data_IF_869859351449
#
_entry.id   IF_869859351449
#
_cell.length_a   1.000
_cell.length_b   1.000
_cell.length_c   1.000
_cell.angle_alpha   90.00
_cell.angle_beta   90.00
_cell.angle_gamma   90.00
#
_symmetry.space_group_name_H-M   'P 1'
#
loop_
_entity.id
_entity.type
_entity.pdbx_description
1 polymer ?
#
# COMPACT_ATOMS: atom_id res chain seq x y z
N UNK A 1 5.93 1.57 0.83
CA UNK A 1 6.04 0.07 -0.37
C UNK A 1 7.04 -0.54 0.06
N UNK A 2 8.27 -0.52 0.57
CA UNK A 2 9.42 -1.31 1.02
C UNK A 2 9.07 -2.06 2.68
N UNK A 3 8.12 -1.58 3.58
CA UNK A 3 7.77 -2.21 4.80
C UNK A 3 6.67 -2.77 4.68
N UNK A 4 5.36 -2.70 3.64
CA UNK A 4 4.65 -3.26 3.38
C UNK A 4 4.80 -5.16 2.26
N UNK A 5 6.23 -4.80 2.15
CA UNK A 5 6.69 -5.83 1.30
C UNK A 5 7.47 -6.77 1.55
N UNK A 6 7.79 -6.21 3.68
CA UNK A 6 9.47 -6.99 4.19
C UNK A 6 9.11 -8.52 4.30
N UNK A 7 8.08 -9.30 4.36
CA UNK A 7 8.13 -10.43 4.47
C UNK A 7 8.87 -11.03 2.97
N UNK A 8 8.68 -11.03 1.72
CA UNK A 8 9.27 -10.98 0.49
C UNK A 8 10.65 -10.23 0.31
N UNK A 9 11.12 -9.16 1.09
CA UNK A 9 12.45 -8.70 1.13
C UNK A 9 13.89 -9.48 1.19
N UNK A 10 13.24 -10.27 1.94
CA UNK A 10 14.52 -11.27 2.76
C UNK A 10 14.71 -12.58 1.17
N UNK A 11 13.52 -12.64 0.63
CA UNK A 11 13.43 -14.08 -0.36
C UNK A 11 14.75 -13.66 -1.23
N UNK A 12 16.07 -14.92 -1.64
CA UNK A 12 16.89 -14.64 -2.04
C UNK A 12 16.70 -14.33 -3.83
N UNK A 13 15.28 -14.53 -4.02
CA UNK A 13 14.91 -14.75 -5.64
C UNK A 13 14.15 -13.37 -5.87
N UNK A 14 14.31 -12.10 -4.90
CA UNK A 14 13.57 -11.14 -4.74
C UNK A 14 15.01 -9.83 -4.66
N UNK A 15 14.64 -9.00 -5.72
CA UNK A 15 15.60 -7.71 -5.47
C UNK A 15 14.45 -6.60 -5.00
N UNK A 16 14.77 -5.83 -4.21
CA UNK A 16 14.02 -4.79 -4.25
C UNK A 16 14.61 -3.44 -4.35
N UNK A 17 14.48 -2.21 -4.84
CA UNK A 17 15.16 -1.28 -5.12
C UNK A 17 14.49 -0.23 -4.49
N UNK A 18 15.13 0.22 -3.52
CA UNK A 18 14.96 2.08 -2.30
C UNK A 18 15.98 2.46 -2.81
N UNK A 19 15.57 3.91 -2.85
CA UNK A 19 16.65 4.97 -2.88
C UNK A 19 17.60 5.53 -1.33
N UNK A 20 16.93 4.62 -0.44
CA UNK A 20 17.44 5.13 1.03
C UNK A 20 18.64 4.12 1.01
N UNK A 21 18.83 3.04 0.16
CA UNK A 21 19.75 1.94 0.15
C UNK A 21 20.65 2.33 -0.62
N UNK A 22 20.88 3.40 -1.66
CA UNK A 22 22.30 3.98 -2.72
C UNK A 22 23.07 4.09 -1.99
N UNK A 23 24.47 4.26 -2.36
CA UNK A 23 25.41 4.94 -2.01
C UNK A 23 25.08 6.28 -2.22
N UNK A 24 26.43 7.26 -1.82
CA UNK A 24 26.44 8.69 -2.13
C UNK A 24 26.64 9.02 -3.92
N UNK A 25 27.09 8.47 -4.73
CA UNK A 25 27.23 8.43 -6.03
C UNK A 25 26.09 8.38 -6.67
N UNK A 26 25.46 7.32 -6.31
CA UNK A 26 23.84 6.97 -6.55
C UNK A 26 22.71 7.90 -6.45
N UNK A 27 22.96 8.59 -5.43
CA UNK A 27 21.77 9.72 -4.51
C UNK A 27 22.02 10.47 -5.65
N UNK A 28 23.15 10.79 -6.01
CA UNK A 28 23.35 11.82 -6.91
C UNK A 28 22.59 11.70 -8.29
N UNK A 29 23.02 10.34 -8.72
CA UNK A 29 22.24 10.00 -10.00
C UNK A 29 21.18 10.24 -10.23
N UNK A 30 20.58 9.52 -8.68
CA UNK A 30 19.05 9.80 -8.33
C UNK A 30 17.97 10.73 -8.63
N UNK A 31 19.03 12.07 -8.08
CA UNK A 31 18.50 13.19 -8.15
C UNK A 31 18.43 13.89 -9.45
N UNK A 32 19.78 13.28 -10.21
CA UNK A 32 19.27 13.85 -11.20
C UNK A 32 18.43 13.48 -12.09
N UNK A 33 18.24 11.96 -12.21
CA UNK A 33 16.77 11.29 -12.59
C UNK A 33 15.28 11.89 -12.01
N UNK A 34 15.32 12.01 -10.87
CA UNK A 34 14.34 12.97 -10.18
C UNK A 34 13.92 13.93 -10.52
N UNK A 35 14.76 14.65 -10.92
CA UNK A 35 15.11 16.08 -11.71
C UNK A 35 14.60 16.48 -12.98
N UNK A 36 15.25 15.25 -13.83
CA UNK A 36 14.72 15.05 -15.48
C UNK A 36 12.93 14.94 -15.52
N UNK A 37 12.59 13.54 -15.06
CA UNK A 37 11.24 13.94 -14.08
C UNK A 37 10.21 14.57 -13.92
N UNK A 38 11.05 14.93 -13.35
CA UNK A 38 10.06 16.16 -12.60
C UNK A 38 9.46 17.05 -13.79
N UNK A 39 10.50 17.32 -14.31
CA UNK A 39 11.07 18.49 -15.49
C UNK A 39 9.81 17.84 -17.33
N UNK A 40 9.66 16.89 -17.08
CA UNK A 40 9.12 16.06 -18.13
C UNK A 40 10.49 15.25 -19.37
N UNK A 41 11.39 15.29 -18.71
CA UNK A 41 12.73 15.28 -19.67
C UNK A 41 13.04 13.75 -18.91
N UNK A 42 11.66 12.80 -18.81
CA UNK A 42 11.81 11.60 -18.56
C UNK A 42 12.88 10.40 -19.73
N UNK A 43 11.85 10.77 -20.94
CA UNK A 43 13.03 10.27 -22.10
C UNK A 43 14.16 10.98 -22.93
N UNK A 44 14.76 11.79 -21.88
CA UNK A 44 16.01 11.81 -22.11
C UNK A 44 16.57 11.28 -21.66
N UNK A 45 16.65 10.36 -20.40
CA UNK A 45 17.27 10.04 -19.58
C UNK A 45 18.31 8.56 -20.37
N UNK A 46 19.48 9.13 -20.32
CA UNK A 46 20.34 8.33 -21.09
C UNK A 46 20.36 6.92 -20.04
N UNK A 47 20.81 5.93 -20.97
CA UNK A 47 21.09 4.42 -20.29
C UNK A 47 21.39 3.64 -19.19
N UNK A 48 23.11 4.66 -19.09
CA UNK A 48 24.17 4.43 -18.15
C UNK A 48 23.58 4.81 -16.92
N UNK A 49 22.53 5.32 -17.32
CA UNK A 49 22.06 6.16 -15.69
C UNK A 49 21.51 5.35 -15.02
N UNK A 50 20.48 4.14 -15.32
CA UNK A 50 19.33 3.16 -15.04
C UNK A 50 20.69 1.72 -15.30
N UNK A 51 21.64 1.73 -16.13
CA UNK A 51 22.67 0.85 -15.37
C UNK A 51 23.35 0.65 -14.03
N UNK A 52 24.15 2.04 -14.06
CA UNK A 52 24.21 2.42 -12.76
C UNK A 52 23.33 2.56 -11.13
N UNK A 53 21.94 3.02 -11.33
CA UNK A 53 21.15 2.83 -10.64
C UNK A 53 20.99 1.44 -9.86
N UNK A 54 20.24 1.17 -11.23
CA UNK A 54 20.10 -0.50 -11.07
C UNK A 54 20.82 -1.77 -11.14
N UNK A 55 21.32 -2.18 -10.17
CA UNK A 55 22.32 -3.53 -10.07
C UNK A 55 21.72 -4.44 -11.01
N UNK A 56 21.20 -4.35 -12.31
CA UNK A 56 20.70 -5.68 -12.62
C UNK A 56 21.79 -7.02 -13.46
N UNK A 57 22.53 -6.59 -13.45
CA UNK A 57 23.60 -7.55 -13.70
C UNK A 57 23.82 -8.65 -12.65
N UNK A 58 23.09 -8.17 -11.25
CA UNK A 58 23.25 -9.33 -10.46
C UNK A 58 22.11 -10.39 -10.90
N UNK A 59 21.35 -10.17 -11.17
CA UNK A 59 20.13 -10.89 -11.67
C UNK A 59 20.74 -11.93 -13.19
N UNK A 60 21.04 -13.30 -12.88
CA UNK A 60 21.55 -14.33 -13.67
C UNK A 60 20.63 -15.38 -13.57
N UNK A 61 20.89 -16.63 -13.72
CA UNK A 61 20.39 -18.07 -13.68
C UNK A 61 18.77 -18.18 -13.92
N UNK A 62 17.97 -17.35 -13.98
CA UNK A 62 16.38 -17.63 -13.92
C UNK A 62 15.84 -17.71 -14.70
N UNK A 63 15.00 -18.81 -14.83
CA UNK A 63 14.13 -19.06 -16.19
C UNK A 63 13.22 -18.16 -16.51
N UNK A 64 12.98 -17.38 -15.48
CA UNK A 64 11.60 -15.97 -15.62
C UNK A 64 11.92 -14.49 -15.07
N UNK A 65 12.03 -13.81 -14.99
CA UNK A 65 12.30 -12.57 -14.20
C UNK A 65 10.96 -11.76 -14.16
N UNK A 66 10.51 -11.43 -13.46
CA UNK A 66 9.55 -10.58 -12.68
C UNK A 66 10.09 -8.85 -12.65
N UNK A 67 9.16 -7.66 -12.64
CA UNK A 67 9.50 -6.73 -12.81
C UNK A 67 8.56 -6.11 -12.46
N UNK A 68 8.15 -5.57 -10.84
CA UNK A 68 7.13 -5.12 -10.29
C UNK A 68 6.95 -3.43 -10.67
N UNK A 69 6.29 -2.37 -10.75
CA UNK A 69 6.55 -0.74 -10.95
C UNK A 69 5.72 -0.66 -10.22
N UNK A 70 5.83 0.19 -9.31
CA UNK A 70 5.00 0.95 -8.62
C UNK A 70 4.83 2.37 -8.92
N UNK A 71 3.60 2.78 -8.97
CA UNK A 71 3.63 3.89 -9.47
C UNK A 71 4.63 5.22 -8.96
N UNK A 72 4.78 4.78 -7.47
CA UNK A 72 5.23 6.00 -7.19
C UNK A 72 7.49 6.21 -7.17
N UNK A 73 7.54 4.87 -8.20
CA UNK A 73 8.91 5.05 -8.95
C UNK A 73 8.85 5.91 -9.62
N UNK A 74 10.04 6.59 -8.89
CA UNK A 74 10.53 7.55 -10.45
C UNK A 74 11.12 7.21 -11.40
N UNK A 75 11.02 6.13 -11.95
CA UNK A 75 11.00 5.28 -13.69
C UNK A 75 9.77 4.82 -13.88
N UNK A 76 8.65 5.02 -12.91
CA UNK A 76 7.74 4.42 -13.52
C UNK A 76 6.99 4.91 -15.01
N UNK A 77 6.97 6.06 -15.33
CA UNK A 77 6.94 6.64 -16.36
C UNK A 77 7.94 7.15 -17.30
N UNK A 78 9.05 6.34 -17.49
CA UNK A 78 10.06 6.11 -18.20
C UNK A 78 10.07 4.99 -18.99
N UNK A 79 9.37 5.66 -20.50
CA UNK A 79 9.39 4.40 -21.24
C UNK A 79 10.92 4.13 -21.76
N UNK A 80 12.15 4.78 -21.63
CA UNK A 80 13.42 4.14 -22.47
C UNK A 80 14.08 3.26 -20.52
N UNK A 81 13.37 3.12 -19.75
CA UNK A 81 13.64 2.45 -18.69
C UNK A 81 12.71 1.02 -18.94
N UNK A 82 11.85 1.11 -19.16
CA UNK A 82 11.32 -0.11 -19.33
C UNK A 82 11.53 -1.00 -20.93
N UNK A 83 11.94 -0.19 -21.96
CA UNK A 83 12.65 -0.08 -22.97
C UNK A 83 14.34 -1.06 -21.85
N UNK A 84 15.02 -0.44 -21.54
CA UNK A 84 16.06 -0.86 -21.12
C UNK A 84 16.05 -2.01 -20.23
N UNK A 85 14.71 -2.29 -19.43
CA UNK A 85 14.63 -3.71 -18.89
C UNK A 85 14.15 -5.04 -19.71
N UNK A 86 13.51 -4.51 -20.78
CA UNK A 86 13.18 -5.80 -22.05
C UNK A 86 14.45 -6.03 -22.86
N UNK A 87 15.44 -5.13 -23.41
CA UNK A 87 16.34 -5.00 -23.90
C UNK A 87 17.38 -6.15 -23.01
N UNK A 88 17.16 -5.77 -21.80
CA UNK A 88 18.52 -7.20 -20.98
C UNK A 88 17.54 -8.17 -20.74
N UNK A 89 16.69 -8.24 -20.60
CA UNK A 89 15.63 -9.60 -20.28
C UNK A 89 14.28 -9.57 -20.78
N UNK A 90 14.77 -10.20 -22.38
CA UNK A 90 13.82 -9.72 -23.23
C UNK A 90 12.03 -10.56 -23.11
N UNK A 91 12.84 -11.61 -22.14
CA UNK A 91 11.51 -12.65 -21.64
C UNK A 91 11.17 -12.17 -20.06
N UNK A 92 11.44 -11.05 -20.04
CA UNK A 92 11.03 -10.43 -18.44
C UNK A 92 9.46 -10.34 -18.70
N UNK A 93 8.49 -10.37 -17.83
CA UNK A 93 7.23 -9.82 -17.09
C UNK A 93 7.39 -8.71 -16.32
N UNK A 94 6.37 -7.46 -17.27
CA UNK A 94 6.25 -6.44 -16.71
C UNK A 94 5.26 -5.98 -16.09
N UNK A 95 4.82 -5.75 -14.73
CA UNK A 95 3.87 -5.26 -14.09
C UNK A 95 3.84 -3.83 -13.51
N UNK A 96 2.82 -3.23 -13.31
CA UNK A 96 2.58 -1.60 -13.27
C UNK A 96 1.54 -1.86 -12.26
N UNK A 97 1.89 -1.61 -10.76
CA UNK A 97 0.88 -1.42 -9.58
C UNK A 97 0.37 -0.19 -8.90
N UNK A 98 -1.03 0.05 -9.30
CA UNK A 98 -1.23 1.41 -8.43
C UNK A 98 -1.22 0.84 -7.06
N UNK A 99 -1.12 1.88 -6.05
CA UNK A 99 -1.53 2.06 -4.70
C UNK A 99 -2.12 2.82 -4.33
N UNK A 100 -2.19 4.12 -5.05
CA UNK A 100 -3.56 5.34 -4.57
C UNK A 100 -4.12 5.20 -5.76
N UNK A 101 -5.73 5.50 -5.33
CA UNK A 101 -7.07 5.98 -6.14
C UNK A 101 -6.66 6.37 -7.31
N UNK A 102 -7.19 6.55 -8.69
CA UNK A 102 -7.13 6.99 -9.78
C UNK A 102 -8.40 8.46 -9.76
N UNK A 103 -9.40 8.36 -9.11
CA UNK A 103 -10.43 9.13 -8.80
C UNK A 103 -9.56 10.42 -8.29
N UNK A 104 -8.18 10.31 -7.30
CA UNK A 104 -7.16 11.42 -6.66
C UNK A 104 -6.71 12.65 -7.45
N UNK A 105 -6.65 12.35 -9.05
CA UNK A 105 -6.06 12.74 -9.72
C UNK A 105 -4.34 12.81 -9.64
N UNK A 106 -4.16 12.68 -8.26
CA UNK A 106 -2.25 12.46 -7.99
C UNK A 106 -1.87 11.43 -8.94
N UNK A 107 -2.19 10.26 -9.60
CA UNK A 107 -1.92 9.66 -10.24
C UNK A 107 -2.18 9.79 -11.64
N UNK A 108 -2.38 10.76 -12.20
CA UNK A 108 -2.93 11.21 -13.55
C UNK A 108 -1.79 10.82 -14.47
N UNK A 109 -0.47 11.69 -13.98
CA UNK A 109 0.62 11.22 -15.12
C UNK A 109 0.49 9.93 -15.17
N UNK A 110 0.79 8.72 -14.26
CA UNK A 110 0.62 7.82 -14.16
C UNK A 110 -0.42 7.00 -15.21
N UNK A 111 -1.43 7.52 -14.91
CA UNK A 111 -2.39 6.70 -15.65
C UNK A 111 -2.40 7.19 -16.89
N UNK A 112 -1.96 7.79 -17.31
CA UNK A 112 -2.12 8.48 -19.06
C UNK A 112 -0.74 7.76 -19.44
N UNK A 113 -0.10 7.33 -19.12
CA UNK A 113 1.48 6.68 -19.17
C UNK A 113 1.36 5.29 -19.18
N UNK A 114 0.64 5.09 -18.47
CA UNK A 114 0.35 3.63 -18.39
C UNK A 114 -0.98 2.94 -19.48
N UNK A 115 -2.21 3.80 -20.01
CA UNK A 115 -2.97 3.61 -20.95
C UNK A 115 -2.53 3.95 -22.31
N UNK A 116 -1.37 4.87 -22.60
CA UNK A 116 -0.63 5.72 -23.99
C UNK A 116 0.42 3.69 -24.53
N UNK A 117 0.90 3.25 -23.07
CA UNK A 117 2.02 2.40 -23.04
C UNK A 117 1.20 0.98 -22.82
N UNK A 118 0.09 0.73 -23.05
CA UNK A 118 -0.51 -0.82 -22.24
C UNK A 118 -0.17 -2.21 -23.00
N UNK A 119 0.51 -1.92 -23.83
CA UNK A 119 1.21 -3.61 -25.05
C UNK A 119 2.50 -3.15 -24.46
N UNK A 120 2.88 -2.70 -23.19
CA UNK A 120 4.54 -2.29 -22.92
C UNK A 120 4.16 -3.55 -21.48
N UNK A 121 3.12 -3.49 -20.89
CA UNK A 121 2.40 -4.15 -19.70
C UNK A 121 2.51 -5.61 -20.15
N UNK A 122 2.45 -6.44 -19.35
CA UNK A 122 1.91 -7.93 -19.24
C UNK A 122 0.72 -7.80 -18.03
N UNK A 123 1.01 -7.37 -17.20
CA UNK A 123 -0.39 -6.72 -16.31
C UNK A 123 -0.39 -5.38 -15.75
N UNK A 124 -1.26 -4.31 -15.79
CA UNK A 124 -1.55 -3.28 -14.75
C UNK A 124 -2.63 -3.28 -13.83
N UNK A 125 -2.27 -3.37 -12.56
CA UNK A 125 -2.92 -3.58 -11.25
C UNK A 125 -3.49 -2.81 -10.59
N UNK A 126 -4.58 -2.50 -9.97
CA UNK A 126 -5.11 -1.17 -9.05
C UNK A 126 -5.67 -2.30 -7.77
N UNK A 127 -5.54 -1.74 -6.60
CA UNK A 127 -6.26 -1.87 -5.61
C UNK A 127 -8.47 -1.99 -5.30
N UNK A 128 -8.58 -0.77 -6.30
CA UNK A 128 -9.56 -0.80 -6.26
C UNK A 128 -10.38 -1.13 -7.78
N UNK A 129 -11.71 -1.65 -7.47
CA UNK A 129 -12.58 -2.50 -8.24
C UNK A 129 -13.04 -1.68 -8.97
N UNK A 130 -13.63 -0.23 -8.84
CA UNK A 130 -13.65 0.41 -9.86
C UNK A 130 -13.18 0.63 -10.64
N UNK A 131 -11.62 1.33 -10.37
CA UNK A 131 -10.74 1.46 -11.13
C UNK A 131 -10.35 0.39 -11.93
N UNK A 132 -10.37 -0.86 -11.96
CA UNK A 132 -9.86 -2.25 -11.80
C UNK A 132 -11.26 -2.35 -13.35
N UNK A 133 -12.34 -2.47 -13.02
CA UNK A 133 -13.44 -2.10 -14.29
C UNK A 133 -13.53 -0.69 -15.36
N UNK A 134 -13.17 0.27 -14.98
CA UNK A 134 -13.18 1.41 -16.17
C UNK A 134 -11.92 1.49 -16.62
N UNK A 135 -10.84 0.92 -16.29
CA UNK A 135 -9.23 1.14 -17.41
C UNK A 135 -9.10 -0.58 -17.17
N UNK A 136 -10.36 -1.33 -17.03
CA UNK A 136 -9.98 -2.60 -17.72
C UNK A 136 -8.54 -3.10 -17.32
N UNK A 137 -8.07 -2.51 -15.93
CA UNK A 137 -7.30 -3.09 -14.87
C UNK A 137 -7.66 -4.21 -14.18
N UNK A 138 -6.71 -5.07 -13.76
CA UNK A 138 -6.72 -6.26 -12.89
C UNK A 138 -6.85 -5.65 -11.69
N UNK A 139 -7.92 -6.58 -10.87
CA UNK A 139 -7.85 -6.26 -9.47
C UNK A 139 -7.24 -6.83 -8.90
N UNK A 140 -6.65 -6.70 -7.42
CA UNK A 140 -5.87 -6.98 -6.42
C UNK A 140 -6.11 -6.05 -5.63
N UNK A 141 -5.84 -6.92 -4.11
CA UNK A 141 -5.97 -6.35 -2.37
C UNK A 141 -4.85 -5.79 -2.51
N UNK A 142 -4.64 -4.69 -1.63
CA UNK A 142 -3.72 -4.26 -0.99
C UNK A 142 -2.77 -4.96 -0.07
N UNK A 143 -1.51 -4.82 -0.57
CA UNK A 143 -0.14 -5.60 0.28
C UNK A 143 -0.52 -5.31 1.42
N UNK A 144 0.03 -6.05 2.66
CA UNK A 144 0.67 -5.93 4.10
C UNK A 144 1.87 -6.77 4.57
N UNK A 145 2.88 -6.34 4.93
CA UNK A 145 3.44 -7.56 5.77
C UNK A 145 3.43 -7.63 7.47
N UNK A 146 3.58 -8.51 7.88
CA UNK A 146 3.79 -8.44 9.23
C UNK A 146 4.74 -8.59 9.85
N UNK A 147 5.40 -6.69 10.28
CA UNK A 147 6.37 -6.69 10.86
C UNK A 147 7.10 -7.72 12.25
N UNK A 148 7.96 -8.04 12.37
CA UNK A 148 8.34 -8.54 13.62
C UNK A 148 8.92 -7.31 14.61
N UNK A 149 8.09 -6.72 15.30
CA UNK A 149 8.43 -5.40 16.41
C UNK A 149 8.49 -6.44 17.32
N UNK A 150 9.50 -5.74 17.85
CA UNK A 150 10.57 -6.33 19.64
C UNK A 150 9.21 -5.84 20.54
N UNK A 151 7.73 -6.20 20.36
CA UNK A 151 7.15 -5.15 21.90
C UNK A 151 6.11 -5.77 22.42
N UNK A 152 5.58 -6.06 23.57
CA UNK A 152 4.84 -6.58 24.48
C UNK A 152 3.61 -6.17 23.72
N UNK A 153 2.71 -7.41 23.36
CA UNK A 153 1.23 -7.54 22.81
C UNK A 153 0.41 -7.19 24.15
N UNK A 154 0.60 -5.92 24.73
CA UNK A 154 -0.44 -5.40 25.74
C UNK A 154 -0.92 -4.55 25.17
N UNK A 155 -2.25 -4.36 25.13
CA UNK A 155 -3.07 -3.33 24.38
C UNK A 155 -3.24 -1.72 25.56
N UNK A 156 -2.35 -0.73 24.82
CA UNK A 156 -2.21 0.28 25.13
C UNK A 156 -3.48 1.46 24.56
N UNK A 157 -3.83 1.14 23.90
CA UNK A 157 -5.51 1.98 23.52
C UNK A 157 -6.24 0.48 23.29
N UNK A 158 -7.53 1.13 23.19
CA UNK A 158 -9.04 0.54 22.94
C UNK A 158 -8.87 0.82 21.11
N UNK A 159 -8.73 2.15 20.90
CA UNK A 159 -8.73 2.00 19.11
C UNK A 159 -7.75 3.19 18.93
N UNK A 160 -7.19 2.79 17.91
CA UNK A 160 -5.53 3.87 17.01
C UNK A 160 -6.25 3.91 15.90
N UNK A 161 -6.04 5.63 15.81
CA UNK A 161 -5.54 5.91 14.41
C UNK A 161 -4.61 7.05 13.83
N UNK A 162 -3.76 6.91 13.06
CA UNK A 162 -3.00 7.54 12.14
C UNK A 162 -3.06 8.03 10.75
N UNK A 163 -3.09 9.72 11.00
CA UNK A 163 -3.35 10.00 9.09
C UNK A 163 -2.55 11.46 9.32
N UNK A 164 -2.88 11.68 8.11
CA UNK A 164 -2.61 13.18 7.41
C UNK A 164 -3.87 13.75 7.65
N UNK A 165 -4.10 15.00 7.87
CA UNK A 165 -4.85 15.83 8.04
C UNK A 165 -4.94 16.14 6.90
N UNK A 166 -6.37 15.60 5.85
CA UNK A 166 -6.67 15.96 5.15
C UNK A 166 -8.05 16.72 4.57
N UNK A 167 -8.55 17.26 5.55
CA UNK A 167 -9.66 17.64 6.07
C UNK A 167 -10.34 16.91 7.34
N UNK A 168 -9.59 15.64 7.94
CA UNK A 168 -10.41 14.87 8.71
C UNK A 168 -10.58 15.26 10.04
N UNK A 169 -9.37 16.20 10.20
CA UNK A 169 -9.79 16.56 11.77
C UNK A 169 -10.79 16.85 13.03
N UNK A 170 -11.72 17.68 12.07
CA UNK A 170 -13.07 17.68 12.46
C UNK A 170 -13.71 16.10 13.00
N UNK A 171 -14.35 15.54 12.12
CA UNK A 171 -14.52 14.25 12.08
C UNK A 171 -13.68 13.38 13.13
N UNK A 172 -12.24 13.07 12.81
CA UNK A 172 -11.82 12.50 14.54
C UNK A 172 -11.72 13.04 15.66
N UNK A 173 -11.48 14.55 15.68
CA UNK A 173 -12.20 15.03 16.93
C UNK A 173 -13.49 14.65 17.79
N UNK A 174 -14.73 14.98 16.77
CA UNK A 174 -15.83 14.53 16.95
C UNK A 174 -15.76 13.04 17.75
N UNK A 175 -15.35 12.06 16.62
CA UNK A 175 -14.70 10.74 17.09
C UNK A 175 -14.45 10.65 18.31
N UNK A 176 -13.13 11.41 18.55
CA UNK A 176 -12.66 10.95 19.55
C UNK A 176 -13.75 11.46 21.25
N UNK A 177 -14.15 12.63 20.98
CA UNK A 177 -15.11 12.71 22.24
C UNK A 177 -16.22 12.04 22.48
N UNK A 178 -16.68 11.36 21.49
CA UNK A 178 -17.87 11.15 21.31
C UNK A 178 -17.16 9.47 21.59
N UNK A 179 -16.12 8.51 21.56
CA UNK A 179 -15.74 7.45 21.98
C UNK A 179 -14.86 7.46 23.56
N UNK A 180 -14.52 8.48 24.18
CA UNK A 180 -13.85 9.19 25.53
C UNK A 180 -14.85 9.08 26.18
N UNK A 181 -16.10 9.85 25.72
CA UNK A 181 -17.54 10.09 26.84
C UNK A 181 -18.34 8.48 27.17
N UNK A 182 -17.58 7.10 26.35
CA UNK A 182 -17.89 5.51 26.71
C UNK A 182 -17.22 5.36 27.52
N UNK A 183 -16.09 5.80 27.77
CA UNK A 183 -14.86 5.17 28.28
C UNK A 183 -13.87 4.14 27.44
N UNK A 184 -14.25 5.13 25.99
CA UNK A 184 -12.81 4.25 25.73
C UNK A 184 -11.47 5.14 25.39
N UNK A 185 -10.65 4.68 25.49
CA UNK A 185 -8.72 4.91 25.20
C UNK A 185 -8.68 5.40 23.80
N UNK A 186 -8.82 6.31 23.48
CA UNK A 186 -8.79 6.75 22.04
C UNK A 186 -7.28 7.21 21.74
N UNK A 187 -6.17 6.82 20.84
CA UNK A 187 -4.73 6.85 20.15
C UNK A 187 -5.08 7.71 18.83
N UNK A 188 -5.19 8.87 18.66
CA UNK A 188 -5.42 9.22 17.56
C UNK A 188 -4.26 10.04 17.41
N UNK A 189 -3.82 10.12 15.79
CA UNK A 189 -2.29 10.76 15.99
C UNK A 189 -3.12 11.22 14.58
N UNK A 190 -2.77 12.89 14.41
CA UNK A 190 -3.46 13.13 13.08
C UNK A 190 -1.91 14.33 13.19
N UNK A 191 -0.84 13.56 11.81
CA UNK A 191 -0.26 14.31 11.40
C UNK A 191 0.08 15.11 10.71
N UNK A 192 0.64 16.05 10.39
CA UNK A 192 0.79 17.11 8.91
C UNK A 192 1.70 16.21 7.96
N UNK A 193 2.05 16.73 7.05
CA UNK A 193 3.03 16.49 5.95
C UNK A 193 4.49 16.43 6.49
N UNK A 194 4.77 17.14 7.19
CA UNK A 194 6.36 17.64 7.83
C UNK A 194 6.59 16.46 8.59
N UNK A 195 5.61 16.16 9.62
CA UNK A 195 5.70 15.67 10.97
C UNK A 195 5.14 13.83 10.71
N UNK A 196 5.52 13.39 10.16
CA UNK A 196 5.01 11.85 9.84
C UNK A 196 5.76 10.57 10.13
N UNK A 197 4.91 10.33 11.22
CA UNK A 197 5.31 8.93 12.17
C UNK A 197 6.14 8.10 11.24
N UNK A 198 7.27 7.47 11.48
CA UNK A 198 7.76 6.33 11.27
C UNK A 198 6.94 5.24 11.13
N UNK A 199 6.96 4.07 10.06
CA UNK A 199 5.93 3.34 9.72
C UNK A 199 6.07 2.14 10.68
N UNK A 200 6.97 1.81 11.35
CA UNK A 200 7.91 1.11 12.59
C UNK A 200 6.66 1.46 13.67
N UNK A 201 6.74 2.24 13.80
CA UNK A 201 6.60 3.32 14.77
C UNK A 201 4.49 2.81 14.90
N UNK A 202 4.41 2.95 13.51
CA UNK A 202 2.63 3.22 13.30
C UNK A 202 2.30 1.49 13.74
N UNK A 203 3.00 0.37 13.51
CA UNK A 203 2.97 -1.02 13.69
C UNK A 203 2.99 -1.46 15.10
N UNK A 204 3.94 -0.71 15.63
CA UNK A 204 3.74 -0.87 17.14
C UNK A 204 2.49 -0.24 17.47
N UNK A 205 1.69 0.74 17.65
CA UNK A 205 0.63 1.23 18.00
C UNK A 205 -0.58 0.42 17.36
N UNK A 206 -0.25 -0.70 16.25
CA UNK A 206 -1.73 -0.72 15.82
C UNK A 206 -1.41 -2.35 16.65
N UNK A 207 0.03 -3.32 16.76
CA UNK A 207 0.62 -4.47 17.79
C UNK A 207 -0.56 -4.16 19.13
N UNK A 208 -0.31 -2.80 19.22
CA UNK A 208 -0.44 -2.69 20.95
C UNK A 208 -1.89 -1.56 21.45
N UNK A 209 -2.97 -2.00 19.68
CA UNK A 209 -4.06 -1.71 19.89
C UNK A 209 -5.57 -2.44 19.59
N UNK A 210 -6.80 -2.09 19.85
CA UNK A 210 -7.68 -3.74 19.78
C UNK A 210 -8.30 -3.09 18.73
N UNK A 211 -8.96 -2.17 18.10
CA UNK A 211 -9.64 -1.60 16.89
C UNK A 211 -8.79 -0.43 16.44
N UNK A 212 -8.40 -0.78 15.16
CA UNK A 212 -7.92 0.30 13.91
C UNK A 212 -9.37 1.33 13.58
N UNK A 213 -8.92 1.98 13.96
CA UNK A 213 -10.12 3.54 13.18
C UNK A 213 -9.78 3.67 11.47
N UNK A 214 -10.29 3.72 10.55
CA UNK A 214 -10.06 4.25 9.56
C UNK A 214 -11.48 5.27 8.85
N UNK A 215 -10.94 6.32 8.36
CA UNK A 215 -11.33 7.24 8.23
C UNK A 215 -11.38 7.89 6.64
N UNK A 216 -12.13 7.65 5.50
CA UNK A 216 -11.42 7.87 4.02
C UNK A 216 -11.88 9.24 3.98
N UNK A 217 -12.05 10.09 3.36
CA UNK A 217 -12.12 11.32 2.84
C UNK A 217 -13.15 11.31 1.46
N UNK A 218 -12.61 9.81 0.64
CA UNK A 218 -13.63 9.40 -0.88
C UNK A 218 -14.34 8.59 -0.54
N UNK A 219 -15.29 8.39 -0.26
CA UNK A 219 -16.05 6.77 -0.02
C UNK A 219 -17.17 6.29 -0.93
N UNK A 220 -16.42 7.66 -2.34
CA UNK A 220 -16.89 6.52 -3.46
C UNK A 220 -16.13 5.13 -3.58
N UNK A 221 -15.24 5.38 -3.20
CA UNK A 221 -14.10 4.42 -3.94
C UNK A 221 -14.27 3.14 -3.21
N UNK A 222 -14.55 1.94 -3.40
CA UNK A 222 -15.02 0.52 -3.44
C UNK A 222 -13.09 -0.35 -2.76
N UNK A 223 -12.46 0.38 -3.59
CA UNK A 223 -10.78 -0.07 -2.71
C UNK A 223 -10.46 -0.22 -1.47
N UNK A 224 -9.95 -1.14 -0.93
CA UNK A 224 -9.53 -1.36 0.64
C UNK A 224 -8.10 -0.76 1.08
N UNK A 225 -8.46 -0.13 2.01
CA UNK A 225 -7.78 1.13 2.40
C UNK A 225 -6.22 0.16 2.85
N UNK A 226 -5.15 0.76 2.94
CA UNK A 226 -3.82 0.08 3.50
C UNK A 226 -4.07 0.23 5.27
N UNK A 227 -5.15 0.68 5.66
CA UNK A 227 -5.68 -0.20 7.13
C UNK A 227 -6.58 -1.15 7.13
N UNK A 228 -7.52 -1.40 6.67
CA UNK A 228 -7.88 -2.37 6.20
C UNK A 228 -6.91 -3.89 5.81
N UNK A 229 -6.02 -3.38 5.65
CA UNK A 229 -5.03 -4.73 4.99
C UNK A 229 -4.03 -4.74 6.42
N UNK A 230 -3.64 -3.77 7.03
CA UNK A 230 -3.27 -3.93 8.62
C UNK A 230 -4.20 -4.51 9.20
N UNK A 231 -5.24 -4.12 9.45
CA UNK A 231 -6.16 -4.91 10.65
C UNK A 231 -6.31 -6.42 10.22
N UNK A 232 -6.50 -6.93 8.70
CA UNK A 232 -6.41 -8.41 8.51
C UNK A 232 -4.72 -8.84 8.96
N UNK A 233 -3.53 -7.98 8.68
CA UNK A 233 -2.67 -8.74 8.72
C UNK A 233 -2.18 -8.39 10.36
N UNK A 234 -2.64 -8.06 11.08
CA UNK A 234 -2.07 -8.00 12.71
C UNK A 234 -3.46 -8.26 13.41
N UNK A 235 -4.41 -9.13 12.75
CA UNK A 235 -5.71 -9.58 13.47
C UNK A 235 -6.59 -8.35 14.39
N UNK A 236 -6.47 -7.25 13.91
CA UNK A 236 -7.26 -6.54 14.64
C UNK A 236 -8.63 -5.99 14.18
N UNK A 237 -9.39 -5.42 15.23
CA UNK A 237 -11.00 -5.14 14.66
C UNK A 237 -10.38 -3.69 13.91
N UNK A 238 -11.63 -3.57 12.94
CA UNK A 238 -11.39 -1.96 12.12
C UNK A 238 -12.75 -1.67 12.13
N UNK A 239 -12.66 -0.11 12.40
CA UNK A 239 -13.75 0.41 12.60
C UNK A 239 -13.72 1.64 11.21
N UNK A 240 -14.68 1.31 10.72
CA UNK A 240 -14.42 2.17 9.13
C UNK A 240 -15.45 3.39 8.69
N UNK A 241 -15.41 3.96 8.13
CA UNK A 241 -16.00 4.72 7.25
C UNK A 241 -16.94 4.57 6.01
N UNK A 242 -15.92 3.18 5.42
CA UNK A 242 -16.07 2.84 4.04
C UNK A 242 -16.57 1.53 4.06
N UNK A 243 -18.24 2.37 3.28
CA UNK A 243 -19.37 1.18 3.13
C UNK A 243 -19.15 -0.09 2.59
N UNK A 244 -18.10 0.32 1.09
CA UNK A 244 -17.89 -0.67 0.90
C UNK A 244 -17.45 -2.38 1.05
N UNK A 245 -16.98 -2.10 2.70
CA UNK A 245 -15.99 -3.47 3.73
C UNK A 245 -17.32 -4.55 3.48
N UNK A 246 -18.77 -4.14 3.46
CA UNK A 246 -19.76 -5.54 3.61
C UNK A 246 -19.68 -6.10 2.85
N UNK A 247 -19.40 -5.65 1.92
CA UNK A 247 -19.33 -5.74 0.06
C UNK A 247 -18.22 -6.79 -0.07
N UNK A 248 -16.90 -6.93 1.00
CA UNK A 248 -16.02 -7.73 0.58
C UNK A 248 -16.02 -9.37 0.87
N UNK A 249 -15.12 -9.91 0.27
CA UNK A 249 -15.42 -11.31 0.02
C UNK A 249 -15.22 -11.83 1.85
N UNK A 250 -14.15 -10.61 2.69
CA UNK A 250 -13.51 -11.21 3.54
C UNK A 250 -14.36 -10.34 4.57
N UNK A 251 -15.72 -10.37 4.61
CA UNK A 251 -16.29 -9.25 5.51
C UNK A 251 -16.60 -10.31 6.57
N UNK A 252 -16.41 -9.95 8.16
CA UNK A 252 -16.89 -10.38 9.15
C UNK A 252 -17.36 -9.52 10.22
N UNK A 253 -18.32 -9.36 10.80
CA UNK A 253 -19.26 -8.51 11.63
C UNK A 253 -18.68 -8.74 12.67
N UNK A 254 -17.07 -9.92 13.27
CA UNK A 254 -16.37 -9.62 14.49
C UNK A 254 -15.04 -9.01 14.45
N UNK A 255 -14.84 -8.80 13.14
CA UNK A 255 -13.64 -8.16 12.89
C UNK A 255 -13.84 -6.74 12.52
N UNK A 256 -15.09 -6.20 11.35
CA UNK A 256 -15.29 -5.12 10.69
C UNK A 256 -16.42 -4.79 11.38
N UNK A 257 -16.96 -3.12 11.38
CA UNK A 257 -17.71 -2.37 11.52
C UNK A 257 -17.65 -1.40 11.02
N UNK A 258 -18.75 -0.95 10.28
CA UNK A 258 -18.92 0.43 9.68
C UNK A 258 -19.85 1.19 10.25
N UNK A 259 -19.64 2.57 10.31
CA UNK A 259 -20.42 3.74 10.79
C UNK A 259 -20.85 4.31 9.63
N UNK A 260 -22.09 4.81 9.10
CA UNK A 260 -22.50 5.90 8.35
C UNK A 260 -22.55 7.30 9.04
N UNK A 261 -22.62 7.53 10.73
CA UNK A 261 -22.90 8.66 11.52
C UNK A 261 -21.85 8.07 12.29
N UNK A 262 -21.70 9.44 13.34
CA UNK A 262 -21.23 9.15 15.00
C UNK A 262 -22.18 8.13 16.31
N UNK A 263 -23.45 8.24 15.85
CA UNK A 263 -24.50 7.76 16.18
C UNK A 263 -25.09 6.58 16.02
N UNK A 264 -24.06 6.26 14.69
CA UNK A 264 -24.20 4.21 14.52
C UNK A 264 -22.94 4.01 14.89
N UNK A 265 -21.92 4.47 15.69
CA UNK A 265 -21.22 3.33 16.08
C UNK A 265 -21.25 2.91 17.21
N UNK A 266 -20.83 0.92 16.99
CA UNK A 266 -21.09 0.26 17.91
C UNK A 266 -19.42 0.22 18.59
N UNK A 267 -20.07 1.19 20.26
CA UNK A 267 -19.19 1.12 20.92
C UNK A 267 -18.33 -0.33 21.56
N UNK A 268 -19.63 -1.26 21.92
CA UNK A 268 -19.52 -2.58 22.37
C UNK A 268 -18.54 -3.71 21.42
N UNK A 269 -18.41 -3.01 19.95
CA UNK A 269 -17.83 -3.92 19.04
C UNK A 269 -16.11 -3.27 19.46
N UNK A 270 -15.91 -2.19 19.74
CA UNK A 270 -14.61 -2.61 19.97
C UNK A 270 -14.16 -2.41 21.41
N UNK A 271 -15.03 -3.02 22.27
CA UNK A 271 -14.93 -3.01 24.00
C UNK A 271 -14.70 -4.92 24.11
N UNK A 272 -15.62 -5.49 23.02
CA UNK A 272 -15.29 -7.00 23.07
C UNK A 272 -14.19 -7.68 23.04
N UNK A 273 -13.52 -8.58 23.33
CA UNK A 273 -12.61 -9.29 22.53
C UNK A 273 -12.88 -9.89 21.60
N UNK A 274 -11.57 -9.80 21.15
CA UNK A 274 -11.81 -10.83 19.10
C UNK A 274 -10.93 -12.18 19.80
N UNK A 275 -11.35 -12.85 19.31
CA UNK A 275 -10.44 -14.41 19.15
C UNK A 275 -9.86 -14.47 17.94
N UNK A 276 -8.29 -14.40 17.56
CA UNK A 276 -7.54 -14.69 16.81
C UNK A 276 -7.95 -15.65 15.87
N UNK A 277 -9.05 -17.07 15.85
CA UNK A 277 -9.48 -17.49 15.11
C UNK A 277 -10.88 -17.35 14.69
N UNK A 278 -11.34 -16.25 14.47
CA UNK A 278 -12.70 -15.64 13.89
C UNK A 278 -11.92 -14.50 13.03
N UNK A 279 -10.58 -14.17 13.01
CA UNK A 279 -9.94 -13.36 12.66
C UNK A 279 -10.01 -13.77 10.59
N UNK A 280 -10.35 -12.91 9.67
CA UNK A 280 -9.54 -13.21 8.38
C UNK A 280 -8.25 -13.81 8.27
N UNK A 281 -8.40 -14.45 7.50
CA UNK A 281 -6.76 -15.14 7.28
C UNK A 281 -5.82 -14.48 6.62
N UNK A 282 -4.93 -14.28 7.30
CA UNK A 282 -3.45 -12.50 6.73
C UNK A 282 -2.86 -13.22 5.25
N UNK A 283 -2.92 -14.26 4.60
CA UNK A 283 -2.90 -14.64 3.74
C UNK A 283 -3.30 -14.01 2.53
N UNK A 284 -4.29 -13.12 2.50
CA UNK A 284 -5.26 -12.61 1.70
C UNK A 284 -4.39 -11.25 1.56
N UNK A 285 -3.59 -10.58 2.69
CA UNK A 285 -2.75 -9.60 2.27
C UNK A 285 -1.84 -9.61 2.50
N UNK A 286 -1.10 -11.09 2.03
CA UNK A 286 0.38 -11.48 2.09
C UNK A 286 0.77 -10.93 0.90
N UNK A 287 2.32 -10.19 0.66
CA UNK A 287 2.94 -10.17 -0.36
C UNK A 287 3.05 -11.11 -0.92
N UNK A 288 3.43 -12.57 -0.39
CA UNK A 288 3.78 -14.12 -1.07
C UNK A 288 2.44 -13.85 -2.13
N UNK A 289 1.12 -14.65 -1.12
CA UNK A 289 0.23 -14.45 -2.13
C UNK A 289 -0.26 -13.85 -3.28
N UNK A 290 0.39 -12.44 -3.03
CA UNK A 290 0.56 -11.27 -4.28
C UNK A 290 1.51 -11.73 -5.47
N UNK A 291 2.77 -12.64 -5.00
CA UNK A 291 3.77 -12.97 -5.80
C UNK A 291 3.54 -14.47 -6.62
N UNK A 292 2.45 -14.78 -5.72
CA UNK A 292 1.93 -16.24 -6.52
C UNK A 292 0.63 -15.91 -7.66
N UNK A 293 0.10 -15.00 -7.05
CA UNK A 293 -1.62 -14.38 -7.95
C UNK A 293 -0.62 -14.12 -9.52
N UNK A 294 0.47 -13.08 -9.33
CA UNK A 294 1.19 -12.81 -10.40
C UNK A 294 1.75 -13.86 -11.40
N UNK A 295 2.47 -14.69 -10.82
CA UNK A 295 3.27 -15.69 -11.65
C UNK A 295 1.94 -16.95 -12.47
N UNK A 296 0.58 -17.15 -11.88
CA UNK A 296 -0.69 -17.65 -12.09
C UNK A 296 -1.08 -16.80 -13.54
N UNK A 297 -0.81 -15.85 -13.30
CA UNK A 297 -1.71 -14.67 -14.36
C UNK A 297 -0.91 -14.43 -15.08
N UNK A 298 -0.26 -14.69 -15.37
CA UNK A 298 1.51 -14.26 -16.47
C UNK A 298 1.82 -15.31 -17.68
N UNK A 299 1.18 -15.92 -17.53
CA UNK A 299 1.22 -17.64 -18.27
C UNK A 299 0.76 -17.43 -19.91
#
# INVERSE_FOLDING_TARGET
MKVVNNDILYNKDVLYFAPNDLSVRQKILYNILFFMTRYGWENMVPEFIYRYLYPLQTIHGYEQVYFIIYEQNVCSTHLPFLEYLKKKYPHSKLFYMFTNTLSSRVNEKQLRFVENNREKFDMIITFNEIDAVEHNFQFYNQVCSVLNVSIKEENESDIFFCGLDKGRRAIIEQLRNRLESCGIKCDFNIVDSKHKLPYEVIVSKIVQTKCILEILMDTSQSGSSLRAAEAIAYKKKLLTNNAFIKAKEYFNDKQFSYFSTLEDIDVDFIKEALDKSQCVDSMIVSPKRFLDFLKQNSI
#
